data_IF_532674588874
#
_entry.id   IF_532674588874
#
_cell.length_a   1.000
_cell.length_b   1.000
_cell.length_c   1.000
_cell.angle_alpha   90.00
_cell.angle_beta   90.00
_cell.angle_gamma   90.00
#
_symmetry.space_group_name_H-M   'P 1'
#
loop_
_entity.id
_entity.type
_entity.pdbx_description
1 polymer ?
#
# COMPACT_ATOMS: atom_id res chain seq x y z
N UNK A 1 18.77 -0.89 -11.62
CA UNK A 1 18.34 0.48 -11.82
C UNK A 1 17.41 1.01 -10.74
N UNK A 2 18.03 2.23 -10.32
CA UNK A 2 16.93 2.14 -9.30
C UNK A 2 15.13 2.54 -9.43
N UNK A 3 14.06 2.35 -8.71
CA UNK A 3 12.63 2.93 -9.14
C UNK A 3 12.75 4.20 -8.01
N UNK A 4 11.88 4.58 -8.45
CA UNK A 4 11.46 6.14 -8.00
C UNK A 4 10.26 5.75 -7.10
N UNK A 5 9.82 5.56 -5.37
CA UNK A 5 8.98 5.23 -4.80
C UNK A 5 7.99 6.36 -4.02
N UNK A 6 6.81 6.51 -4.39
CA UNK A 6 6.28 7.32 -2.93
C UNK A 6 5.69 6.91 -2.20
N UNK A 7 5.29 6.83 -1.27
CA UNK A 7 4.85 6.41 0.02
C UNK A 7 3.82 6.98 0.76
N UNK A 8 2.79 6.36 0.83
CA UNK A 8 1.68 7.07 1.25
C UNK A 8 1.26 6.43 3.19
N UNK A 9 0.86 7.20 3.64
CA UNK A 9 1.06 6.50 5.01
C UNK A 9 0.17 7.30 5.93
N UNK A 10 -0.48 7.17 7.61
CA UNK A 10 -0.79 7.93 8.07
C UNK A 10 0.16 8.39 9.51
N UNK A 11 0.55 9.70 9.17
CA UNK A 11 2.40 9.90 10.00
C UNK A 11 1.55 10.08 11.42
N UNK A 12 1.00 10.23 12.41
CA UNK A 12 0.62 10.12 13.37
C UNK A 12 -0.33 8.87 14.05
N UNK A 13 -0.44 7.82 13.26
CA UNK A 13 -0.76 6.86 13.41
C UNK A 13 -0.20 5.91 14.33
N UNK A 14 -0.42 5.57 15.77
CA UNK A 14 0.15 4.92 16.57
C UNK A 14 0.19 3.35 17.21
N UNK A 15 -0.97 2.78 16.30
CA UNK A 15 -1.67 1.69 16.14
C UNK A 15 -0.42 0.60 15.56
N UNK A 16 0.43 0.97 15.60
CA UNK A 16 1.67 -0.01 15.53
C UNK A 16 2.08 -0.49 16.61
N UNK A 17 2.94 -1.81 15.94
CA UNK A 17 3.71 -2.21 17.55
C UNK A 17 5.34 -1.43 17.17
N UNK A 18 5.56 -1.37 18.61
CA UNK A 18 6.61 -0.45 19.30
C UNK A 18 8.23 -1.11 18.64
N UNK A 19 9.12 -0.35 17.56
CA UNK A 19 10.23 -0.53 17.39
C UNK A 19 11.00 -0.78 17.98
N UNK A 20 11.54 0.00 19.14
CA UNK A 20 11.78 -0.84 20.72
C UNK A 20 11.03 -1.71 21.79
N UNK A 21 11.89 -1.99 22.52
CA UNK A 21 11.61 -2.77 23.82
C UNK A 21 11.23 -1.04 24.98
N UNK A 22 11.13 -0.11 24.75
CA UNK A 22 11.09 0.90 25.79
C UNK A 22 9.45 0.47 26.20
N UNK A 23 9.18 0.88 27.56
CA UNK A 23 8.01 1.48 28.25
C UNK A 23 7.35 2.49 27.47
N UNK A 24 8.26 3.70 27.37
CA UNK A 24 7.92 4.76 26.75
C UNK A 24 7.65 4.99 25.05
N UNK A 25 8.12 3.76 24.25
CA UNK A 25 8.14 3.69 23.32
C UNK A 25 6.75 4.47 22.64
N UNK A 26 7.08 5.39 21.59
CA UNK A 26 5.68 6.56 21.05
C UNK A 26 5.97 6.07 19.56
N UNK A 27 6.56 4.57 19.47
CA UNK A 27 6.23 4.53 18.02
C UNK A 27 5.19 4.67 17.10
N UNK A 28 5.35 5.56 15.89
CA UNK A 28 4.33 5.69 14.82
C UNK A 28 4.76 5.06 13.64
N UNK A 29 3.34 5.23 13.04
CA UNK A 29 3.26 4.86 11.52
C UNK A 29 5.09 5.31 10.52
N UNK A 30 5.31 6.71 11.17
CA UNK A 30 5.93 7.49 10.66
C UNK A 30 7.44 6.73 10.81
N UNK A 31 7.87 6.03 12.07
CA UNK A 31 8.72 5.41 12.12
C UNK A 31 8.99 4.30 11.49
N UNK A 32 8.78 3.68 10.85
CA UNK A 32 8.08 2.59 9.69
C UNK A 32 8.74 3.00 8.84
N UNK A 33 8.08 4.27 8.19
CA UNK A 33 8.55 4.87 7.23
C UNK A 33 10.11 5.36 6.87
N UNK A 34 10.67 5.61 8.28
CA UNK A 34 12.19 6.39 8.24
C UNK A 34 12.72 4.89 8.12
N UNK A 35 12.43 3.97 8.72
CA UNK A 35 13.28 2.55 8.71
C UNK A 35 13.31 2.52 7.16
N UNK A 36 11.75 2.42 6.53
CA UNK A 36 11.60 1.49 5.26
C UNK A 36 12.55 2.58 4.05
N UNK A 37 12.70 3.93 4.67
CA UNK A 37 13.37 5.43 3.88
C UNK A 37 15.23 4.67 3.66
N UNK A 38 15.67 4.19 4.42
CA UNK A 38 16.85 3.54 4.99
C UNK A 38 16.73 2.42 3.96
N UNK A 39 16.08 1.52 3.78
CA UNK A 39 16.35 0.32 3.91
C UNK A 39 15.93 0.27 1.71
N UNK A 40 15.41 1.56 1.38
CA UNK A 40 15.07 1.71 -0.02
C UNK A 40 16.35 2.65 -0.51
N UNK A 41 16.96 3.47 0.65
CA UNK A 41 18.40 3.93 -0.14
C UNK A 41 19.68 2.82 -0.21
N UNK A 42 19.87 2.15 0.90
CA UNK A 42 20.79 0.88 1.02
C UNK A 42 20.54 0.18 -0.66
N UNK A 43 19.07 -0.30 -0.87
CA UNK A 43 19.12 -0.53 -2.53
C UNK A 43 19.32 0.05 -3.69
N UNK A 44 19.36 1.21 -3.26
CA UNK A 44 19.50 2.67 -4.45
C UNK A 44 18.21 2.91 -5.09
N UNK A 45 17.14 2.62 -4.92
CA UNK A 45 16.12 3.36 -4.79
C UNK A 45 15.64 4.43 -4.47
N UNK A 46 15.55 5.53 -4.98
CA UNK A 46 14.78 7.24 -5.01
C UNK A 46 13.59 7.01 -4.34
N UNK A 47 13.35 7.41 -2.88
CA UNK A 47 12.69 7.95 -2.38
C UNK A 47 11.73 9.03 -2.63
N UNK A 48 10.37 9.58 -3.28
CA UNK A 48 9.85 10.91 -3.18
C UNK A 48 8.88 10.75 -2.24
N UNK A 49 8.68 10.70 -1.39
CA UNK A 49 8.00 11.13 0.19
C UNK A 49 8.44 12.50 0.71
N UNK A 50 8.03 12.43 1.94
CA UNK A 50 8.51 13.69 2.51
C UNK A 50 9.78 12.94 3.18
N UNK A 51 10.51 14.52 2.80
CA UNK A 51 11.72 14.33 3.98
C UNK A 51 11.85 14.94 4.86
N UNK A 52 12.79 14.20 6.40
CA UNK A 52 12.43 14.56 7.40
C UNK A 52 12.62 16.03 7.78
N UNK A 53 13.00 17.14 6.81
CA UNK A 53 13.15 18.20 6.72
C UNK A 53 11.89 18.94 6.48
N UNK A 54 10.74 18.25 5.75
CA UNK A 54 9.68 19.29 4.83
C UNK A 54 8.45 18.79 5.90
N UNK A 55 7.89 19.58 6.76
CA UNK A 55 6.59 19.99 7.86
C UNK A 55 5.65 20.08 6.81
N UNK A 56 4.95 19.54 6.26
CA UNK A 56 3.48 19.69 5.39
C UNK A 56 2.77 20.61 6.34
N UNK A 57 2.98 20.52 7.36
CA UNK A 57 2.00 21.02 8.48
C UNK A 57 1.52 22.02 8.39
N UNK A 58 2.39 22.97 7.72
CA UNK A 58 3.01 24.51 7.58
C UNK A 58 2.56 25.15 6.35
N UNK A 59 1.92 24.10 5.40
CA UNK A 59 1.98 24.96 4.15
C UNK A 59 0.01 24.70 4.34
N UNK A 60 -0.38 25.80 2.86
CA UNK A 60 -1.54 25.73 2.89
C UNK A 60 -2.28 24.26 2.02
N UNK A 61 -3.58 23.58 2.36
CA UNK A 61 -4.20 22.59 1.58
C UNK A 61 -3.93 22.32 -0.25
N UNK A 62 -3.81 23.51 -0.39
CA UNK A 62 -3.61 23.28 -2.11
C UNK A 62 -2.09 23.33 -2.54
N UNK A 63 -1.14 24.42 -1.66
CA UNK A 63 0.18 23.99 -1.91
C UNK A 63 0.99 22.21 -1.70
N UNK A 64 0.39 21.48 -0.37
CA UNK A 64 0.74 20.35 0.11
C UNK A 64 0.11 19.55 -1.17
N UNK A 65 -1.19 19.74 -1.42
CA UNK A 65 -1.93 18.68 -2.85
C UNK A 65 -0.83 19.18 -4.12
N UNK A 66 -0.17 20.06 -4.54
CA UNK A 66 0.51 20.31 -5.70
C UNK A 66 2.14 19.53 -5.58
N UNK A 67 2.95 19.92 -4.37
CA UNK A 67 3.69 19.40 -3.98
C UNK A 67 3.49 17.57 -4.10
N UNK A 68 2.89 17.28 -3.40
CA UNK A 68 2.55 15.70 -3.26
C UNK A 68 2.12 14.79 -4.80
N UNK A 69 0.99 16.01 -5.50
CA UNK A 69 1.13 15.78 -7.39
C UNK A 69 2.52 15.63 -8.02
N UNK A 70 3.44 16.42 -7.81
CA UNK A 70 4.96 16.05 -8.00
C UNK A 70 5.59 14.78 -8.26
N UNK A 71 5.37 15.15 -6.82
CA UNK A 71 6.19 13.89 -5.90
C UNK A 71 5.57 12.54 -6.37
N UNK A 72 3.98 12.43 -6.73
CA UNK A 72 3.63 10.81 -7.09
C UNK A 72 3.83 10.68 -8.78
N UNK A 73 3.78 12.19 -9.61
CA UNK A 73 3.75 11.98 -11.33
C UNK A 73 5.32 10.86 -11.14
N UNK A 74 6.22 12.18 -10.58
CA UNK A 74 7.63 11.16 -10.95
C UNK A 74 8.09 10.09 -10.10
N UNK A 75 6.78 9.35 -9.87
CA UNK A 75 7.43 8.21 -9.35
C UNK A 75 6.87 6.68 -9.45
N UNK A 76 7.13 5.69 -9.81
CA UNK A 76 6.92 4.32 -10.61
C UNK A 76 5.58 3.56 -10.06
N UNK A 77 6.36 3.92 -8.34
CA UNK A 77 5.63 2.74 -7.83
C UNK A 77 4.72 3.85 -6.08
N UNK A 78 3.78 3.70 -6.09
CA UNK A 78 3.05 3.99 -4.59
C UNK A 78 3.03 2.73 -3.59
N UNK A 79 3.82 3.15 -2.34
CA UNK A 79 3.60 2.18 -1.31
C UNK A 79 2.93 2.72 -0.06
N UNK A 80 1.98 2.17 0.05
CA UNK A 80 0.71 2.52 0.90
C UNK A 80 1.39 1.64 2.11
N UNK A 81 1.36 2.47 3.41
CA UNK A 81 1.47 1.49 4.61
C UNK A 81 0.61 1.22 5.43
N UNK A 82 0.09 0.05 5.22
CA UNK A 82 -1.12 -0.58 5.84
C UNK A 82 -1.19 -0.21 7.42
N UNK A 83 -1.62 0.29 8.30
CA UNK A 83 -1.76 0.43 9.82
C UNK A 83 -3.06 0.01 10.02
N UNK A 84 -3.23 -0.28 11.37
CA UNK A 84 -4.96 -0.37 11.67
C UNK A 84 -5.62 0.66 12.12
N UNK A 85 -4.89 1.75 12.16
CA UNK A 85 -5.22 3.26 12.60
C UNK A 85 -5.16 3.72 11.67
N UNK A 86 -4.98 3.23 10.41
CA UNK A 86 -4.45 4.22 9.04
C UNK A 86 -6.23 5.07 8.65
N UNK A 87 -6.86 4.73 8.98
CA UNK A 87 -8.29 5.17 8.17
C UNK A 87 -9.30 6.07 9.78
N UNK A 88 -9.68 7.19 9.75
CA UNK A 88 -10.33 7.87 10.31
C UNK A 88 -11.76 7.57 10.19
N UNK A 89 -12.40 7.21 11.31
CA UNK A 89 -14.03 6.57 11.18
C UNK A 89 -14.88 7.70 11.15
N UNK A 90 -14.35 9.08 11.52
CA UNK A 90 -15.25 9.81 11.66
C UNK A 90 -15.23 10.98 10.68
N UNK A 91 -14.06 10.91 9.73
CA UNK A 91 -14.01 11.63 8.43
C UNK A 91 -14.14 11.31 7.28
N UNK A 92 -14.82 11.63 6.14
CA UNK A 92 -15.24 10.99 4.88
C UNK A 92 -13.57 10.82 4.74
N UNK A 93 -13.52 9.61 3.29
CA UNK A 93 -12.76 8.78 2.65
C UNK A 93 -12.22 9.71 1.74
N UNK A 94 -13.22 10.99 1.13
CA UNK A 94 -13.03 12.22 0.12
C UNK A 94 -11.64 12.85 0.72
N UNK A 95 -11.88 13.13 2.16
CA UNK A 95 -11.18 13.93 2.62
C UNK A 95 -10.21 13.77 3.94
N UNK A 96 -10.09 12.72 3.67
CA UNK A 96 -8.28 11.56 3.92
C UNK A 96 -7.38 11.43 2.93
N UNK A 97 -6.39 12.01 2.87
CA UNK A 97 -4.87 11.85 2.03
C UNK A 97 -4.36 10.58 1.53
N UNK A 98 -4.77 9.20 1.90
CA UNK A 98 -4.26 8.14 1.38
C UNK A 98 -5.06 7.82 0.40
N UNK A 99 -6.53 8.20 0.47
CA UNK A 99 -7.53 7.82 -0.57
C UNK A 99 -7.06 8.34 -2.07
N UNK A 100 -7.20 9.88 -1.90
CA UNK A 100 -6.85 10.86 -2.70
C UNK A 100 -4.93 10.46 -3.69
N UNK A 101 -4.37 10.38 -2.63
CA UNK A 101 -2.60 9.73 -3.06
C UNK A 101 -3.10 8.58 -4.02
N UNK A 102 -3.46 7.53 -3.77
CA UNK A 102 -3.91 6.03 -4.20
C UNK A 102 -4.53 6.54 -5.85
N UNK A 103 -5.68 7.36 -5.59
CA UNK A 103 -6.88 7.86 -6.56
C UNK A 103 -5.79 8.52 -7.75
N UNK A 104 -4.31 9.40 -7.33
CA UNK A 104 -3.52 10.17 -8.54
C UNK A 104 -2.64 9.19 -8.82
N UNK A 105 -2.07 8.36 -8.11
CA UNK A 105 -1.40 7.37 -8.45
C UNK A 105 -1.38 6.22 -9.29
N UNK A 106 -3.43 6.26 -9.18
CA UNK A 106 -3.70 4.78 -10.66
C UNK A 106 -4.45 6.00 -11.63
N UNK A 107 -4.51 7.37 -11.62
CA UNK A 107 -4.29 7.78 -13.07
C UNK A 107 -3.24 8.33 -14.00
N UNK A 108 -3.35 8.07 -15.26
CA UNK A 108 -2.95 8.57 -16.32
C UNK A 108 -2.65 9.85 -16.15
N UNK A 109 -1.14 10.81 -16.10
CA UNK A 109 -1.24 12.11 -16.15
C UNK A 109 -0.55 12.82 -17.18
N UNK A 110 -0.67 13.85 -18.33
CA UNK A 110 -0.35 14.53 -19.22
C UNK A 110 0.58 15.86 -18.67
N UNK A 111 1.72 15.69 -18.58
CA UNK A 111 2.53 16.87 -17.95
C UNK A 111 3.72 17.27 -19.61
N UNK A 112 3.67 18.08 -19.62
CA UNK A 112 4.71 18.84 -20.47
C UNK A 112 4.99 18.28 -22.18
N UNK A 113 3.81 17.59 -22.30
CA UNK A 113 4.00 16.50 -23.55
C UNK A 113 4.34 15.06 -23.35
N UNK A 114 4.58 15.14 -22.11
CA UNK A 114 5.11 12.93 -21.81
C UNK A 114 3.57 12.72 -20.36
N UNK A 115 3.07 11.50 -21.31
CA UNK A 115 2.35 10.90 -20.24
C UNK A 115 2.49 10.09 -19.45
N UNK A 116 2.30 9.98 -17.86
CA UNK A 116 2.87 9.49 -16.87
C UNK A 116 1.38 8.21 -17.11
N UNK A 117 2.06 7.13 -17.16
CA UNK A 117 1.36 5.63 -16.66
C UNK A 117 1.02 5.69 -15.00
N UNK A 118 -0.09 4.83 -14.89
CA UNK A 118 -0.49 4.34 -13.95
C UNK A 118 0.70 3.87 -13.07
N UNK A 119 1.45 4.45 -11.46
CA UNK A 119 2.35 3.56 -10.86
C UNK A 119 1.37 2.49 -10.59
N UNK A 120 2.97 1.45 -9.90
CA UNK A 120 2.33 0.39 -9.40
C UNK A 120 1.80 0.54 -7.55
N UNK A 121 0.96 -0.35 -7.64
CA UNK A 121 0.63 -0.02 -6.21
C UNK A 121 0.80 -1.10 -5.15
N UNK A 122 2.18 -0.88 -4.28
CA UNK A 122 2.32 -2.11 -3.07
C UNK A 122 1.45 -1.30 -1.74
N UNK A 123 0.26 -2.50 -0.76
CA UNK A 123 0.05 -2.38 0.53
C UNK A 123 1.30 -3.22 1.23
N UNK A 124 1.91 -2.29 1.73
CA UNK A 124 2.67 -3.00 3.12
C UNK A 124 2.30 -2.72 4.05
N UNK A 125 1.81 -4.21 4.94
CA UNK A 125 1.12 -3.99 5.98
C UNK A 125 1.92 -4.10 6.98
N UNK A 126 1.54 -3.52 8.44
CA UNK A 126 2.04 -2.62 9.43
C UNK A 126 1.27 -3.90 10.71
N UNK A 127 2.75 -4.27 11.69
CA UNK A 127 1.83 -5.08 12.61
C UNK A 127 1.05 -4.09 13.78
N UNK A 128 0.36 -4.84 14.00
CA UNK A 128 -0.86 -4.13 15.14
C UNK A 128 0.49 -3.58 16.45
N UNK A 129 -0.26 -3.28 17.45
CA UNK A 129 0.99 -3.45 19.21
C UNK A 129 1.00 -4.15 19.63
N UNK A 130 0.51 -5.30 19.27
CA UNK A 130 0.63 -6.68 19.53
C UNK A 130 1.53 -7.57 18.66
N UNK A 131 2.20 -7.07 17.53
CA UNK A 131 2.98 -7.38 16.69
C UNK A 131 2.33 -8.55 15.46
N UNK A 132 0.94 -8.66 15.74
CA UNK A 132 -0.03 -9.15 14.74
C UNK A 132 -0.42 -8.85 13.24
N UNK A 133 -0.50 -9.21 12.40
CA UNK A 133 -1.04 -9.07 11.00
C UNK A 133 -2.69 -9.41 10.97
N UNK A 134 -2.95 -10.19 11.71
CA UNK A 134 -4.43 -10.97 11.24
C UNK A 134 -5.76 -9.63 11.38
N UNK A 135 -5.61 -8.43 11.76
CA UNK A 135 -5.99 -7.78 11.20
C UNK A 135 -7.06 -7.37 9.77
N UNK A 136 -5.32 -7.48 8.99
CA UNK A 136 -6.02 -7.72 7.66
C UNK A 136 -5.61 -9.19 6.28
N UNK A 137 -4.04 -9.52 6.78
CA UNK A 137 -3.28 -10.70 6.66
C UNK A 137 -3.62 -12.03 7.58
N UNK A 138 -4.31 -12.95 7.06
CA UNK A 138 -4.56 -14.25 7.84
C UNK A 138 -3.98 -14.79 6.60
N UNK A 139 -2.49 -15.86 7.42
CA UNK A 139 -1.59 -16.84 6.63
C UNK A 139 -2.46 -18.58 7.07
N UNK A 140 -2.71 -18.98 6.25
CA UNK A 140 -3.53 -20.46 6.77
C UNK A 140 -4.71 -20.97 6.98
N UNK A 141 -5.26 -19.92 6.66
CA UNK A 141 -6.99 -19.51 7.04
C UNK A 141 -7.47 -21.10 6.80
N UNK A 142 -7.42 -21.69 5.72
CA UNK A 142 -7.71 -23.31 5.95
C UNK A 142 -6.75 -24.33 5.84
N UNK A 143 -7.00 -25.77 6.73
CA UNK A 143 -5.66 -26.50 6.87
C UNK A 143 -5.32 -27.17 6.22
N UNK A 144 -6.54 -27.23 4.49
CA UNK A 144 -6.81 -28.25 3.55
C UNK A 144 -5.34 -27.33 2.41
N UNK A 145 -5.88 -26.48 2.16
CA UNK A 145 -4.92 -24.91 1.07
C UNK A 145 -4.23 -24.72 1.65
N UNK A 146 -3.99 -24.19 2.86
CA UNK A 146 -2.86 -23.01 3.76
C UNK A 146 -3.37 -21.68 2.55
N UNK A 147 -4.64 -21.61 2.63
CA UNK A 147 -4.68 -20.16 1.57
C UNK A 147 -4.16 -19.06 2.61
N UNK A 148 -4.47 -17.84 1.98
CA UNK A 148 -4.21 -16.52 2.89
C UNK A 148 -5.62 -15.78 2.89
N UNK A 149 -6.35 -15.31 3.89
CA UNK A 149 -7.58 -14.08 3.21
C UNK A 149 -6.77 -12.98 3.84
N UNK A 150 -7.57 -12.61 2.86
CA UNK A 150 -7.29 -10.76 2.71
C UNK A 150 -8.81 -10.04 3.74
N UNK A 151 -8.72 -9.63 5.00
CA UNK A 151 -9.54 -8.70 5.74
C UNK A 151 -9.84 -7.54 5.07
N UNK A 152 -10.59 -7.27 3.89
CA UNK A 152 -10.53 -5.71 2.99
C UNK A 152 -11.68 -4.73 3.63
N UNK A 153 -12.29 -5.22 4.94
CA UNK A 153 -13.23 -4.58 5.36
C UNK A 153 -13.10 -3.11 5.81
N UNK A 154 -11.86 -2.89 6.64
CA UNK A 154 -11.21 -1.69 6.98
C UNK A 154 -10.17 -0.85 6.17
N UNK A 155 -10.67 -1.51 4.85
CA UNK A 155 -9.48 -0.84 3.49
C UNK A 155 -10.18 0.53 3.39
N UNK A 156 -10.00 1.60 2.83
CA UNK A 156 -10.27 2.42 2.51
C UNK A 156 -11.25 2.04 0.76
N UNK A 157 -12.02 2.41 0.74
CA UNK A 157 -13.08 1.90 -0.77
C UNK A 157 -12.45 1.81 -2.21
N UNK A 158 -11.43 2.70 -2.34
CA UNK A 158 -10.53 3.10 -3.38
C UNK A 158 -9.71 1.68 -3.47
N UNK A 159 -9.03 1.00 -2.24
CA UNK A 159 -8.02 0.11 -1.89
C UNK A 159 -9.08 -1.25 -2.33
N UNK A 160 -10.30 -1.40 -1.55
CA UNK A 160 -10.75 -2.61 -1.59
C UNK A 160 -11.24 -2.79 -2.91
N UNK A 161 -11.57 -1.43 -3.62
CA UNK A 161 -12.31 -2.06 -4.95
C UNK A 161 -10.67 -2.34 -6.02
N UNK A 162 -9.71 -2.00 -5.81
CA UNK A 162 -8.79 -2.94 -6.17
C UNK A 162 -7.85 -3.93 -5.61
N UNK A 163 -8.83 -4.84 -4.97
CA UNK A 163 -8.58 -6.16 -4.05
C UNK A 163 -9.26 -6.93 -4.93
N UNK A 164 -8.56 -8.26 -5.14
CA UNK A 164 -9.63 -8.96 -6.20
C UNK A 164 -10.04 -8.87 -7.60
N UNK A 165 -9.58 -7.35 -8.44
CA UNK A 165 -10.13 -6.87 -9.32
C UNK A 165 -9.29 -7.44 -10.50
N UNK A 166 -8.87 -8.59 -10.96
CA UNK A 166 -8.63 -8.95 -11.99
C UNK A 166 -9.87 -9.77 -12.87
N UNK A 167 -9.66 -9.13 -14.19
CA UNK A 167 -11.42 -9.46 -14.99
C UNK A 167 -11.12 -11.28 -15.17
N UNK A 168 -10.34 -11.96 -15.30
CA UNK A 168 -10.41 -13.13 -15.42
C UNK A 168 -9.57 -14.17 -14.54
N UNK A 169 -10.58 -14.37 -13.38
CA UNK A 169 -10.15 -15.37 -11.83
C UNK A 169 -9.70 -16.38 -12.39
N UNK A 170 -8.53 -16.56 -11.91
CA UNK A 170 -8.09 -18.54 -11.75
C UNK A 170 -8.50 -18.57 -9.80
N UNK A 171 -9.25 -20.47 -9.88
CA UNK A 171 -9.64 -20.47 -8.61
C UNK A 171 -8.38 -21.83 -8.34
N UNK A 172 -8.49 -22.37 -6.98
CA UNK A 172 -8.34 -23.39 -6.73
C UNK A 172 -9.19 -24.17 -5.92
N UNK A 173 -8.94 -25.50 -6.40
CA UNK A 173 -10.17 -26.23 -6.61
C UNK A 173 -10.27 -27.66 -4.75
N UNK A 174 -10.44 -26.29 -3.69
CA UNK A 174 -10.30 -26.80 -2.50
C UNK A 174 -11.53 -27.30 -1.74
N UNK A 175 -12.26 -28.54 -1.86
CA UNK A 175 -13.48 -28.26 -1.20
C UNK A 175 -13.90 -28.15 0.01
N UNK A 176 -12.87 -27.43 1.15
CA UNK A 176 -13.57 -26.98 2.16
C UNK A 176 -13.95 -24.90 1.65
N UNK A 177 -13.77 -25.28 0.39
CA UNK A 177 -14.22 -23.40 0.19
C UNK A 177 -15.79 -23.63 -0.82
N UNK A 178 -16.71 -23.19 -0.35
CA UNK A 178 -18.21 -22.80 -0.81
C UNK A 178 -17.72 -22.04 -2.41
N UNK A 179 -18.65 -21.62 -3.52
CA UNK A 179 -18.62 -21.13 -4.77
C UNK A 179 -19.01 -19.43 -4.22
N UNK A 180 -19.21 -19.21 -3.09
CA UNK A 180 -19.17 -17.50 -2.74
C UNK A 180 -17.70 -17.50 -2.15
N UNK A 181 -17.05 -18.29 -1.23
CA UNK A 181 -15.98 -18.40 -0.80
C UNK A 181 -14.50 -19.07 -1.47
N UNK A 182 -14.41 -18.73 -2.89
CA UNK A 182 -13.20 -19.03 -3.62
C UNK A 182 -11.85 -18.85 -3.55
N UNK A 183 -10.58 -19.52 -3.19
CA UNK A 183 -9.12 -19.15 -2.88
C UNK A 183 -9.01 -18.45 -4.57
N UNK A 184 -8.60 -17.53 -5.05
CA UNK A 184 -8.02 -16.77 -5.88
C UNK A 184 -6.87 -17.59 -6.16
N UNK A 185 -6.17 -18.03 -7.65
CA UNK A 185 -4.79 -18.31 -7.82
C UNK A 185 -3.73 -17.00 -8.65
N UNK A 186 -2.77 -17.20 -8.02
CA UNK A 186 -1.95 -16.08 -8.51
C UNK A 186 -2.10 -14.49 -8.33
N UNK A 187 -1.62 -13.61 -8.88
CA UNK A 187 -1.81 -11.72 -8.69
C UNK A 187 -3.84 -11.76 -9.02
N UNK A 188 -4.22 -11.51 -8.29
CA UNK A 188 -5.25 -11.79 -8.10
C UNK A 188 -6.06 -10.34 -8.14
N UNK A 189 -4.88 -9.40 -7.57
CA UNK A 189 -5.56 -7.87 -7.16
C UNK A 189 -4.15 -6.89 -7.59
N UNK A 190 -5.19 -5.73 -8.32
CA UNK A 190 -3.86 -4.77 -8.93
C UNK A 190 -2.90 -4.16 -7.66
N UNK A 191 -3.52 -3.73 -6.82
CA UNK A 191 -2.69 -3.47 -5.28
C UNK A 191 -2.40 -5.05 -4.48
N UNK A 192 -0.89 -5.27 -4.58
CA UNK A 192 -0.54 -6.54 -4.01
C UNK A 192 0.08 -5.89 -2.67
N UNK A 193 -0.40 -7.08 -1.75
CA UNK A 193 -0.57 -6.94 -0.18
C UNK A 193 0.84 -7.78 0.35
N UNK A 194 1.34 -7.25 1.40
CA UNK A 194 2.62 -8.10 2.09
C UNK A 194 2.79 -7.31 3.39
N UNK A 195 3.30 -8.15 4.27
CA UNK A 195 3.18 -7.78 5.69
C UNK A 195 4.75 -7.39 5.19
N UNK A 196 5.37 -5.65 6.25
CA UNK A 196 6.15 -5.55 6.81
C UNK A 196 7.08 -6.51 6.94
N UNK A 197 7.28 -7.93 7.79
CA UNK A 197 8.44 -8.83 7.96
C UNK A 197 9.01 -9.63 6.96
N UNK A 198 7.94 -10.01 5.85
CA UNK A 198 8.07 -10.20 4.15
C UNK A 198 8.62 -9.57 3.39
N UNK A 199 8.22 -8.01 3.29
CA UNK A 199 8.61 -7.01 2.94
C UNK A 199 9.97 -6.44 2.91
N UNK A 200 10.47 -6.58 4.21
CA UNK A 200 12.26 -6.07 4.69
C UNK A 200 12.75 -7.24 4.69
N UNK A 201 12.53 -8.40 3.93
CA UNK A 201 12.75 -9.75 4.28
C UNK A 201 13.76 -9.49 2.60
N UNK A 202 13.31 -8.89 1.79
CA UNK A 202 13.23 -9.29 0.55
C UNK A 202 12.31 -8.07 -0.52
N UNK A 203 12.82 -6.66 -0.19
CA UNK A 203 11.97 -5.60 -0.77
C UNK A 203 12.22 -5.70 -2.19
N UNK A 204 13.06 -6.04 -3.21
CA UNK A 204 13.01 -6.14 -4.54
C UNK A 204 12.33 -7.21 -4.84
N UNK A 205 11.98 -8.18 -4.57
CA UNK A 205 10.99 -9.24 -4.91
C UNK A 205 9.99 -8.57 -5.19
N UNK A 206 9.35 -7.69 -3.42
CA UNK A 206 8.30 -7.29 -3.33
C UNK A 206 7.77 -6.03 -4.87
N UNK A 207 9.08 -5.41 -4.96
CA UNK A 207 8.82 -4.18 -5.58
C UNK A 207 8.57 -5.38 -7.15
N UNK A 208 9.30 -5.62 -7.59
CA UNK A 208 9.46 -6.50 -9.09
C UNK A 208 8.36 -7.52 -9.16
N UNK A 209 7.35 -7.37 -8.01
CA UNK A 209 6.29 -8.34 -7.98
C UNK A 209 4.96 -7.66 -8.45
N UNK A 210 5.13 -6.00 -7.58
CA UNK A 210 4.20 -4.87 -8.05
C UNK A 210 4.40 -4.17 -9.44
N UNK A 211 5.53 -4.40 -9.51
CA UNK A 211 5.83 -3.71 -10.95
C UNK A 211 5.23 -4.65 -12.40
N UNK A 212 5.60 -6.26 -12.21
CA UNK A 212 5.03 -7.15 -12.90
C UNK A 212 3.20 -7.07 -13.01
N UNK A 213 2.33 -6.99 -12.05
CA UNK A 213 1.02 -6.98 -11.94
C UNK A 213 0.99 -5.38 -12.50
N UNK A 214 1.46 -4.15 -12.61
CA UNK A 214 1.41 -2.76 -13.19
C UNK A 214 1.39 -3.09 -15.11
N UNK A 215 2.42 -3.99 -14.90
CA UNK A 215 2.99 -4.35 -16.32
C UNK A 215 1.42 -5.03 -17.61
N UNK A 216 1.09 -5.61 -16.31
CA UNK A 216 -0.16 -6.53 -16.96
C UNK A 216 -1.52 -5.51 -16.46
N UNK A 217 -1.88 -4.01 -16.21
CA UNK A 217 -2.41 -3.40 -15.62
C UNK A 217 -4.44 -4.06 -16.53
N UNK A 218 -4.12 -4.15 -17.78
CA UNK A 218 -5.19 -4.50 -18.82
C UNK A 218 -5.93 -5.55 -18.32
N UNK A 219 -5.55 -6.57 -17.43
CA UNK A 219 -5.92 -7.64 -17.25
C UNK A 219 -7.22 -7.34 -15.65
N UNK A 220 -7.08 -5.97 -15.45
CA UNK A 220 -7.41 -5.45 -14.09
C UNK A 220 -8.75 -4.51 -14.51
N UNK A 221 -9.61 -4.27 -13.30
CA UNK A 221 -10.88 -3.70 -13.45
C UNK A 221 -10.15 -2.41 -12.48
N UNK A 222 -10.00 -1.57 -13.01
CA UNK A 222 -9.05 -0.43 -12.28
C UNK A 222 -10.04 0.82 -11.49
N UNK A 223 -9.94 1.04 -10.30
CA UNK A 223 -10.92 2.07 -9.43
C UNK A 223 -9.89 3.09 -9.41
N UNK A 224 -10.45 4.05 -9.79
CA UNK A 224 -9.35 5.22 -10.00
C UNK A 224 -10.13 6.67 -9.16
N UNK A 225 -11.43 5.99 -8.61
CA UNK A 225 -12.13 6.90 -8.17
C UNK A 225 -12.50 6.68 -6.24
N UNK A 226 -12.29 7.84 -5.63
CA UNK A 226 -12.02 7.91 -4.36
C UNK A 226 -13.73 7.57 -3.75
#
# INVERSE_FOLDING_TARGET
MGRKIFISYKYADTEVKPLTNSFFDDTKARDYVTNLQGLLDENDHVNKGENDDEDLSKFKEETIASKLRDKIYDSSITIVMVSRGMKEIWTSEDDQWIPWEISYSLKEHSRDGRTGKSNAVLAVVLPDRDGRYDYYIVNESCPHCKCTTLKTDFLFKIMKENMFNIKEPAFNECDNHSENNKVYLGHSSYIHSVKWSDFIADVNKHLDTATSIRAAIDDYNICKVV
#
